data_IF_282025460202
#
_entry.id   IF_282025460202
#
_cell.length_a   1.000
_cell.length_b   1.000
_cell.length_c   1.000
_cell.angle_alpha   90.00
_cell.angle_beta   90.00
_cell.angle_gamma   90.00
#
_symmetry.space_group_name_H-M   'P 1'
#
loop_
_entity.id
_entity.type
_entity.pdbx_description
1 polymer ?
#
# COMPACT_ATOMS: atom_id res chain seq x y z
N UNK A 1 -39.55 62.46 6.49
CA UNK A 1 -38.79 61.64 7.38
C UNK A 1 -37.66 60.62 6.49
N UNK A 2 -36.33 60.71 6.72
CA UNK A 2 -35.92 60.36 6.11
C UNK A 2 -35.02 59.38 6.87
N UNK A 3 -35.34 57.83 6.74
CA UNK A 3 -34.73 56.88 7.47
C UNK A 3 -33.58 56.31 6.60
N UNK A 4 -32.35 56.83 7.46
CA UNK A 4 -30.69 57.01 6.79
C UNK A 4 -30.78 55.28 7.53
N UNK A 5 -30.66 54.02 7.23
CA UNK A 5 -29.70 53.23 7.74
C UNK A 5 -28.20 53.21 7.85
N UNK A 6 -27.35 52.96 9.16
CA UNK A 6 -26.02 52.86 9.17
C UNK A 6 -25.58 52.24 8.08
N UNK A 7 -24.13 52.45 7.24
CA UNK A 7 -23.12 51.03 7.03
C UNK A 7 -22.82 49.99 7.52
N UNK A 8 -23.34 48.74 7.16
CA UNK A 8 -22.12 47.95 7.81
C UNK A 8 -20.79 47.53 7.99
N UNK A 9 -20.11 47.45 8.63
CA UNK A 9 -18.75 47.53 8.60
C UNK A 9 -17.94 46.40 7.75
N UNK A 10 -17.21 46.38 6.82
CA UNK A 10 -16.38 44.65 6.36
C UNK A 10 -16.17 43.86 7.50
N UNK A 11 -16.84 42.99 7.31
CA UNK A 11 -16.33 41.85 9.13
C UNK A 11 -14.98 41.35 8.35
N UNK A 12 -13.80 41.37 9.30
CA UNK A 12 -12.84 40.90 9.00
C UNK A 12 -12.57 39.52 8.97
N UNK A 13 -12.43 38.52 7.65
CA UNK A 13 -12.17 37.30 7.53
C UNK A 13 -11.41 36.94 8.69
N UNK A 14 -11.86 36.18 9.48
CA UNK A 14 -11.51 36.23 10.93
C UNK A 14 -10.35 34.47 10.79
N UNK A 15 -9.93 35.47 11.60
CA UNK A 15 -8.31 34.30 11.99
C UNK A 15 -8.62 32.70 12.63
N UNK A 16 -10.23 32.42 12.69
CA UNK A 16 -10.88 31.66 12.88
C UNK A 16 -10.47 29.99 11.42
N UNK A 17 -10.64 30.89 10.68
CA UNK A 17 -10.41 29.53 9.43
C UNK A 17 -9.05 29.15 9.17
N UNK A 18 -8.04 29.87 9.01
CA UNK A 18 -6.57 29.61 9.08
C UNK A 18 -6.11 28.67 10.36
N UNK A 19 -6.88 28.98 11.22
CA UNK A 19 -6.41 27.65 12.53
C UNK A 19 -7.44 26.42 12.53
N UNK A 20 -8.48 26.05 12.00
CA UNK A 20 -9.26 25.18 11.50
C UNK A 20 -8.03 23.96 10.29
N UNK A 21 -8.01 24.34 9.47
CA UNK A 21 -7.23 24.12 8.52
C UNK A 21 -5.84 23.67 8.79
N UNK A 22 -5.12 24.39 9.39
CA UNK A 22 -3.64 23.78 10.03
C UNK A 22 -3.99 22.75 10.71
N UNK A 23 -5.12 22.84 11.38
CA UNK A 23 -5.59 21.78 12.67
C UNK A 23 -6.30 19.94 11.85
N UNK A 24 -6.36 20.49 10.97
CA UNK A 24 -7.08 19.17 10.13
C UNK A 24 -5.97 18.59 9.01
N UNK A 25 -4.81 19.77 8.60
CA UNK A 25 -3.66 19.11 7.89
C UNK A 25 -2.83 18.63 8.82
N UNK A 26 -2.69 18.92 10.55
CA UNK A 26 -2.06 18.23 11.16
C UNK A 26 -2.06 16.80 11.21
N UNK A 27 -3.40 17.04 11.70
CA UNK A 27 -4.40 15.14 12.15
C UNK A 27 -4.05 14.33 11.03
N UNK A 28 -4.18 14.60 9.69
CA UNK A 28 -3.86 13.63 8.80
C UNK A 28 -2.74 13.36 8.28
N UNK A 29 -1.34 14.66 8.88
CA UNK A 29 -0.04 13.78 8.61
C UNK A 29 -0.09 13.13 9.53
N UNK A 30 -0.35 13.39 10.95
CA UNK A 30 -0.10 12.37 11.91
C UNK A 30 -0.29 10.85 11.83
N UNK A 31 -2.10 10.88 11.46
CA UNK A 31 -2.81 9.58 11.24
C UNK A 31 -2.04 8.64 9.81
N UNK A 32 -1.23 9.47 8.62
CA UNK A 32 -0.90 8.93 7.59
C UNK A 32 1.29 8.49 8.84
N UNK A 33 1.17 9.38 9.19
CA UNK A 33 2.73 8.53 9.60
C UNK A 33 2.48 8.10 10.89
N UNK A 34 1.41 7.67 11.40
CA UNK A 34 1.02 6.50 12.54
C UNK A 34 0.64 5.44 11.50
N UNK A 35 0.27 5.14 10.33
CA UNK A 35 -0.35 3.99 9.42
C UNK A 35 1.18 3.83 9.04
N UNK A 36 1.99 4.39 8.48
CA UNK A 36 3.78 3.82 7.99
C UNK A 36 4.48 3.67 9.09
N UNK A 37 3.94 4.02 10.37
CA UNK A 37 5.25 3.35 11.55
C UNK A 37 4.72 2.76 11.83
N UNK A 38 3.51 2.20 12.20
CA UNK A 38 2.84 1.12 12.32
C UNK A 38 2.85 -0.45 11.18
N UNK A 39 3.00 0.18 9.96
CA UNK A 39 3.54 -0.83 8.53
C UNK A 39 5.08 -1.25 8.83
N UNK A 40 5.97 -0.12 9.41
CA UNK A 40 7.11 -0.51 9.49
C UNK A 40 7.03 -1.08 10.28
N UNK A 41 6.86 -0.96 11.70
CA UNK A 41 7.02 -2.16 13.05
C UNK A 41 6.65 -3.31 12.67
N UNK A 42 5.84 -4.31 11.99
CA UNK A 42 5.71 -5.24 11.67
C UNK A 42 7.37 -6.09 10.26
N UNK A 43 8.22 -5.01 10.19
CA UNK A 43 9.31 -5.14 9.51
C UNK A 43 10.29 -6.25 9.98
N UNK A 44 10.95 -6.80 9.09
CA UNK A 44 11.89 -7.91 9.48
C UNK A 44 13.27 -7.54 9.81
N UNK A 45 14.01 -7.34 10.77
CA UNK A 45 15.35 -7.10 10.48
C UNK A 45 15.84 -6.91 9.02
N UNK A 46 16.77 -5.36 8.01
CA UNK A 46 17.27 -5.60 7.28
C UNK A 46 18.67 -6.07 7.77
N UNK A 47 19.37 -6.81 8.42
CA UNK A 47 20.48 -7.56 8.66
C UNK A 47 19.62 -8.82 8.54
N UNK A 48 18.56 -9.63 8.61
CA UNK A 48 18.60 -10.66 7.91
C UNK A 48 17.96 -10.92 7.05
N UNK A 49 17.16 -9.83 6.18
CA UNK A 49 16.88 -9.52 4.62
C UNK A 49 18.88 -9.73 3.90
N UNK A 50 19.77 -9.16 4.49
CA UNK A 50 20.84 -9.31 3.95
C UNK A 50 21.85 -10.26 4.41
N UNK A 51 21.65 -11.36 5.08
CA UNK A 51 22.51 -12.07 5.55
C UNK A 51 22.56 -13.18 4.38
N UNK A 52 24.54 -12.81 4.02
CA UNK A 52 25.09 -13.18 2.90
C UNK A 52 25.27 -15.23 3.23
N UNK A 53 25.16 -15.43 4.44
CA UNK A 53 25.53 -16.79 4.55
C UNK A 53 23.99 -18.11 4.38
N UNK A 54 22.91 -17.21 4.24
CA UNK A 54 21.58 -17.40 3.64
C UNK A 54 21.56 -17.33 2.68
N UNK A 55 22.05 -17.16 1.84
CA UNK A 55 22.32 -17.18 0.10
C UNK A 55 23.09 -18.30 -0.31
N UNK A 56 22.31 -19.05 -1.38
CA UNK A 56 22.76 -20.33 -2.03
C UNK A 56 22.13 -20.21 -3.39
N UNK A 57 22.68 -20.57 -4.47
CA UNK A 57 22.05 -20.78 -5.95
C UNK A 57 20.99 -22.02 -5.73
N UNK A 58 19.98 -21.79 -6.39
CA UNK A 58 19.06 -22.66 -6.85
C UNK A 58 19.02 -23.43 -7.45
N UNK A 59 19.04 -24.85 -7.08
CA UNK A 59 19.39 -25.80 -7.91
C UNK A 59 18.29 -26.20 -8.94
N UNK A 60 17.51 -25.63 -9.43
CA UNK A 60 16.20 -25.39 -10.19
C UNK A 60 15.16 -24.31 -10.51
N UNK A 61 14.48 -24.65 -10.97
CA UNK A 61 13.86 -23.54 -11.43
C UNK A 61 11.95 -23.69 -10.12
N UNK A 62 11.80 -25.14 -9.85
CA UNK A 62 10.89 -25.68 -9.15
C UNK A 62 11.37 -25.00 -8.22
N UNK A 63 13.00 -25.22 -7.48
CA UNK A 63 13.36 -24.90 -6.31
C UNK A 63 13.39 -23.07 -6.07
N UNK A 64 13.63 -22.23 -7.24
CA UNK A 64 13.78 -21.01 -7.13
C UNK A 64 11.84 -20.39 -6.57
N UNK A 65 11.29 -21.36 -7.09
CA UNK A 65 9.52 -20.98 -7.16
C UNK A 65 9.01 -21.02 -5.53
N UNK A 66 10.21 -22.56 -5.33
CA UNK A 66 9.52 -22.82 -3.94
C UNK A 66 10.05 -21.83 -2.63
N UNK A 67 11.50 -21.40 -3.04
CA UNK A 67 11.99 -20.62 -2.22
C UNK A 67 11.21 -18.78 -2.15
N UNK A 68 11.05 -18.88 -3.39
CA UNK A 68 10.54 -17.31 -3.72
C UNK A 68 8.80 -17.75 -2.79
N UNK A 69 8.04 -18.43 -2.93
CA UNK A 69 7.06 -18.81 -2.12
C UNK A 69 6.97 -18.96 -0.35
N UNK A 70 8.32 -19.49 -0.22
CA UNK A 70 8.27 -18.95 1.05
C UNK A 70 8.69 -17.81 1.98
N UNK A 71 9.96 -17.44 1.65
CA UNK A 71 10.27 -16.30 1.70
C UNK A 71 9.23 -14.85 1.28
N UNK A 72 7.86 -15.16 0.42
CA UNK A 72 7.70 -14.12 0.41
C UNK A 72 6.79 -13.10 1.23
N UNK A 73 5.99 -14.22 2.01
CA UNK A 73 5.31 -13.75 2.90
C UNK A 73 6.06 -13.32 4.47
N UNK A 74 7.26 -14.02 4.65
CA UNK A 74 8.31 -13.87 5.79
C UNK A 74 9.02 -12.09 5.63
N UNK A 75 9.05 -12.12 4.42
CA UNK A 75 9.75 -10.13 4.23
C UNK A 75 8.73 -9.81 3.49
N UNK A 76 7.60 -10.13 3.72
CA UNK A 76 6.50 -9.26 2.78
C UNK A 76 6.94 -7.47 2.92
N UNK A 77 7.30 -7.24 4.26
CA UNK A 77 6.98 -5.53 4.72
C UNK A 77 8.53 -5.32 4.12
N UNK A 78 9.21 -5.90 3.73
CA UNK A 78 10.64 -4.74 3.57
C UNK A 78 10.44 -5.77 2.43
N UNK A 79 9.94 -6.33 1.31
CA UNK A 79 9.66 -6.31 0.24
C UNK A 79 8.98 -4.91 -0.94
N UNK A 80 7.99 -5.13 -0.08
CA UNK A 80 6.64 -3.53 -0.38
C UNK A 80 7.87 -2.51 0.15
N UNK A 81 8.35 -2.31 1.11
CA UNK A 81 9.64 -0.90 1.33
C UNK A 81 10.35 -1.43 0.23
N UNK A 82 11.36 -2.44 -0.32
CA UNK A 82 12.26 -2.02 -1.56
C UNK A 82 11.95 -1.80 -3.07
N UNK A 83 10.37 -2.29 -3.21
CA UNK A 83 9.78 -1.63 -4.44
C UNK A 83 9.51 -0.18 -4.22
N UNK A 84 8.92 0.32 -2.93
CA UNK A 84 8.30 1.42 -2.69
C UNK A 84 9.64 2.17 -2.84
N UNK A 85 10.68 2.44 -2.40
CA UNK A 85 12.05 2.88 -2.60
C UNK A 85 12.57 2.88 -4.17
N UNK A 86 12.21 1.85 -4.71
CA UNK A 86 12.35 1.85 -6.59
C UNK A 86 11.57 3.09 -7.14
N UNK A 87 10.33 2.84 -6.46
CA UNK A 87 9.21 3.70 -7.38
C UNK A 87 9.84 5.08 -7.06
N UNK A 88 9.93 5.41 -6.05
CA UNK A 88 9.78 6.73 -5.35
C UNK A 88 11.57 7.26 -6.22
N UNK A 89 13.11 6.49 -6.39
CA UNK A 89 13.79 7.05 -6.57
C UNK A 89 13.64 7.24 -8.29
N UNK A 90 12.74 6.33 -8.71
CA UNK A 90 12.19 5.98 -9.95
C UNK A 90 11.23 7.13 -10.84
N UNK A 91 10.62 7.70 -9.47
CA UNK A 91 10.05 9.20 -10.13
C UNK A 91 10.80 10.36 -9.56
N UNK A 92 11.70 10.37 -8.91
CA UNK A 92 12.72 11.54 -8.33
C UNK A 92 14.11 11.92 -9.18
N UNK A 93 14.63 10.68 -10.52
CA UNK A 93 14.83 10.71 -11.77
C UNK A 93 13.84 11.30 -13.00
N UNK A 94 12.89 11.64 -12.83
CA UNK A 94 11.78 12.12 -13.75
C UNK A 94 11.20 13.29 -13.34
N UNK A 95 11.65 14.51 -13.30
CA UNK A 95 11.57 15.72 -12.80
C UNK A 95 10.18 16.29 -13.59
N UNK A 96 10.33 16.07 -14.63
CA UNK A 96 9.00 16.64 -15.41
C UNK A 96 7.20 15.99 -14.93
N UNK A 97 7.93 14.16 -15.21
CA UNK A 97 6.80 13.73 -14.64
C UNK A 97 6.31 13.88 -13.11
N UNK A 98 6.69 13.97 -12.31
CA UNK A 98 7.08 14.92 -10.68
C UNK A 98 6.16 15.44 -10.79
N UNK A 99 6.74 17.42 -11.48
CA UNK A 99 6.28 18.53 -11.54
C UNK A 99 4.79 18.22 -12.07
N UNK A 100 4.13 17.37 -12.99
CA UNK A 100 2.97 17.74 -13.61
C UNK A 100 1.92 16.91 -12.67
N UNK A 101 2.59 15.43 -11.96
CA UNK A 101 2.12 14.57 -11.01
C UNK A 101 1.80 15.24 -9.51
N UNK A 102 2.24 16.04 -9.33
CA UNK A 102 2.43 17.09 -8.29
C UNK A 102 1.26 17.95 -8.74
N UNK A 103 1.52 18.84 -9.39
CA UNK A 103 0.42 19.84 -10.12
C UNK A 103 -1.29 19.26 -10.00
N UNK A 104 -1.08 18.01 -10.39
CA UNK A 104 -2.73 16.82 -10.69
C UNK A 104 -3.06 17.02 -9.49
N UNK A 105 -2.35 16.33 -8.80
CA UNK A 105 -2.27 16.34 -7.01
C UNK A 105 -2.89 17.29 -6.27
N UNK A 106 -2.08 18.38 -6.47
CA UNK A 106 -2.78 19.70 -5.90
C UNK A 106 -3.65 19.92 -6.34
N UNK A 107 -3.82 19.64 -7.50
CA UNK A 107 -5.48 20.06 -8.26
C UNK A 107 -6.26 19.43 -7.76
N UNK A 108 -6.17 18.16 -7.23
CA UNK A 108 -7.24 17.31 -6.31
C UNK A 108 -7.31 17.62 -5.19
N UNK A 109 -6.40 17.97 -4.18
CA UNK A 109 -6.28 18.11 -2.83
C UNK A 109 -7.01 19.19 -2.73
N UNK A 110 -6.98 20.55 -3.45
CA UNK A 110 -7.31 21.92 -3.79
C UNK A 110 -8.60 22.00 -3.54
N UNK A 111 -9.09 21.25 -4.72
CA UNK A 111 -10.66 21.02 -4.85
C UNK A 111 -11.54 20.44 -4.35
N UNK A 112 -10.76 19.08 -3.77
CA UNK A 112 -11.88 18.14 -2.72
C UNK A 112 -11.63 17.96 -1.39
N UNK A 113 -10.41 18.16 -1.30
CA UNK A 113 -9.91 18.18 0.57
C UNK A 113 -10.25 19.54 1.20
N UNK A 114 -9.46 20.25 0.39
CA UNK A 114 -9.24 21.95 1.08
C UNK A 114 -10.32 22.85 0.81
N UNK A 115 -10.80 22.36 -0.01
CA UNK A 115 -12.43 23.69 -0.53
C UNK A 115 -13.25 22.72 0.38
N UNK A 116 -13.26 24.20 1.35
CA UNK A 116 -14.91 23.55 1.93
C UNK A 116 -16.16 23.46 0.89
N UNK A 117 -17.01 22.83 1.74
CA UNK A 117 -18.89 22.76 1.26
C UNK A 117 -19.47 23.88 1.33
N UNK A 118 -18.73 25.09 1.39
CA UNK A 118 -19.39 25.93 2.13
C UNK A 118 -18.73 27.07 0.92
N UNK A 119 -17.93 26.99 0.14
CA UNK A 119 -17.41 28.44 -0.69
C UNK A 119 -17.90 27.91 -2.36
N UNK A 120 -18.02 29.48 -2.78
CA UNK A 120 -18.98 29.32 -4.05
C UNK A 120 -18.44 28.70 -5.31
N UNK A 121 -19.43 28.10 -6.51
CA UNK A 121 -19.02 27.29 -7.12
C UNK A 121 -17.44 27.95 -8.45
N UNK A 122 -17.17 26.83 -8.40
CA UNK A 122 -15.78 27.78 -9.63
C UNK A 122 -16.40 28.13 -10.61
N UNK A 123 -15.64 29.68 -10.65
CA UNK A 123 -16.17 30.63 -11.48
C UNK A 123 -14.85 30.64 -12.62
N UNK A 124 -14.84 30.18 -13.83
CA UNK A 124 -13.54 30.57 -15.04
C UNK A 124 -14.71 31.75 -15.75
N UNK A 125 -13.94 32.39 -15.90
CA UNK A 125 -13.87 33.46 -17.31
C UNK A 125 -15.61 33.76 -17.14
N UNK A 126 -15.95 34.04 -15.95
CA UNK A 126 -17.50 34.56 -16.00
C UNK A 126 -18.64 32.80 -16.09
N UNK A 127 -18.37 32.17 -16.51
CA UNK A 127 -18.88 31.01 -15.96
C UNK A 127 -19.00 30.00 -14.76
N UNK A 128 -19.88 29.49 -14.09
CA UNK A 128 -20.06 28.40 -13.31
C UNK A 128 -20.17 27.45 -13.67
N UNK A 129 -18.99 26.68 -13.18
CA UNK A 129 -18.49 25.08 -13.69
C UNK A 129 -19.67 24.02 -12.63
N UNK A 130 -20.18 23.76 -12.84
CA UNK A 130 -20.93 22.31 -12.23
C UNK A 130 -19.80 21.66 -11.24
N UNK A 131 -20.12 20.93 -10.31
CA UNK A 131 -18.88 19.98 -9.52
C UNK A 131 -19.13 18.81 -10.87
N UNK A 132 -19.75 18.22 -11.32
CA UNK A 132 -19.71 17.35 -12.05
C UNK A 132 -18.59 17.41 -13.54
N UNK A 133 -19.32 19.16 -13.95
CA UNK A 133 -17.47 19.18 -15.06
C UNK A 133 -16.36 19.07 -14.71
N UNK A 134 -16.57 20.36 -12.75
CA UNK A 134 -15.00 20.16 -12.69
C UNK A 134 -14.35 18.48 -12.67
N UNK A 135 -15.36 17.54 -12.07
CA UNK A 135 -14.68 16.26 -11.55
C UNK A 135 -14.76 15.93 -12.83
N UNK A 136 -15.45 15.96 -14.16
CA UNK A 136 -14.73 15.28 -15.47
C UNK A 136 -13.66 16.11 -16.26
N UNK A 137 -13.47 17.31 -15.81
CA UNK A 137 -12.39 17.86 -16.61
C UNK A 137 -11.21 17.09 -15.35
N UNK A 138 -11.21 17.20 -14.27
CA UNK A 138 -10.06 16.35 -13.33
C UNK A 138 -9.70 15.18 -13.81
N UNK A 139 -10.67 14.48 -14.45
CA UNK A 139 -10.32 13.03 -14.51
C UNK A 139 -9.71 13.14 -15.89
N UNK A 140 -10.18 13.68 -16.86
CA UNK A 140 -9.86 14.05 -18.25
C UNK A 140 -8.36 14.31 -18.05
N UNK A 141 -8.36 15.65 -17.66
CA UNK A 141 -6.57 15.72 -16.89
C UNK A 141 -5.67 14.76 -16.73
N UNK A 142 -6.42 13.56 -15.45
CA UNK A 142 -5.64 12.54 -15.16
C UNK A 142 -4.94 11.69 -15.97
N UNK A 143 -5.87 11.48 -16.94
CA UNK A 143 -5.69 10.40 -18.13
C UNK A 143 -4.67 11.40 -19.28
N UNK A 144 -4.91 12.54 -19.66
CA UNK A 144 -4.09 13.14 -20.20
C UNK A 144 -2.89 12.99 -19.49
N UNK A 145 -2.42 13.52 -18.70
CA UNK A 145 -0.95 13.35 -17.79
C UNK A 145 -0.84 12.11 -18.08
N UNK A 146 -1.09 11.07 -17.54
CA UNK A 146 -0.92 9.84 -17.52
C UNK A 146 -0.85 9.21 -18.78
N UNK A 147 -1.40 9.50 -19.63
CA UNK A 147 -0.90 9.39 -21.18
C UNK A 147 0.19 10.08 -22.47
N UNK A 148 0.46 11.15 -22.10
CA UNK A 148 0.94 12.24 -22.39
C UNK A 148 2.69 12.34 -21.90
N UNK A 149 2.75 11.71 -20.57
CA UNK A 149 4.10 11.51 -19.55
C UNK A 149 4.89 10.28 -19.68
N UNK A 150 5.56 10.13 -19.57
CA UNK A 150 6.43 9.39 -19.53
C UNK A 150 6.18 8.40 -18.04
N UNK A 151 5.02 9.05 -17.03
CA UNK A 151 4.50 8.24 -15.64
C UNK A 151 4.77 7.25 -15.77
N UNK A 152 3.61 6.31 -16.66
CA UNK A 152 3.11 5.22 -17.17
C UNK A 152 4.24 4.37 -17.14
N UNK A 153 5.12 4.54 -18.25
CA UNK A 153 6.45 3.89 -18.49
C UNK A 153 7.38 3.70 -17.40
N UNK A 154 7.41 4.86 -16.79
CA UNK A 154 8.57 5.13 -15.18
C UNK A 154 7.90 4.34 -14.61
N UNK A 155 6.78 4.15 -13.92
CA UNK A 155 5.85 3.53 -13.06
C UNK A 155 6.01 1.78 -13.53
N UNK A 156 5.60 1.49 -14.43
CA UNK A 156 5.85 0.34 -14.90
C UNK A 156 7.09 -0.39 -14.83
N UNK A 157 8.36 0.26 -15.42
CA UNK A 157 9.76 -0.26 -15.71
C UNK A 157 10.28 -0.17 -13.91
N UNK A 158 9.77 0.88 -13.26
CA UNK A 158 10.28 0.79 -11.79
C UNK A 158 9.74 -0.27 -11.04
N UNK A 159 8.29 -0.75 -11.38
CA UNK A 159 7.55 -2.05 -10.63
C UNK A 159 7.70 -3.52 -10.94
N UNK A 160 8.53 -3.29 -12.43
CA UNK A 160 9.43 -4.64 -12.76
C UNK A 160 10.65 -4.94 -12.37
N UNK A 161 11.39 -3.88 -12.12
CA UNK A 161 12.69 -3.75 -11.35
C UNK A 161 12.81 -4.48 -10.07
N UNK A 162 11.81 -3.59 -9.29
CA UNK A 162 11.37 -4.09 -7.91
C UNK A 162 10.81 -5.53 -7.93
N UNK A 163 10.04 -5.96 -8.59
CA UNK A 163 9.85 -7.39 -8.74
C UNK A 163 10.74 -8.50 -9.05
N UNK A 164 11.68 -8.23 -9.65
CA UNK A 164 12.76 -8.45 -10.16
C UNK A 164 13.73 -8.86 -9.33
N UNK A 165 13.83 -7.55 -8.51
CA UNK A 165 14.96 -7.32 -7.19
C UNK A 165 14.02 -8.27 -6.15
N UNK A 166 12.80 -8.23 -6.17
CA UNK A 166 12.34 -9.69 -4.47
C UNK A 166 12.43 -10.62 -4.97
N UNK A 167 12.08 -11.03 -6.45
CA UNK A 167 12.58 -12.83 -7.25
C UNK A 167 13.51 -13.06 -6.70
N UNK A 168 14.73 -12.24 -7.33
CA UNK A 168 15.95 -12.72 -7.23
C UNK A 168 16.17 -12.57 -5.56
N UNK A 169 16.39 -11.93 -4.86
CA UNK A 169 16.48 -11.71 -3.49
C UNK A 169 15.54 -13.49 -3.14
N UNK A 170 14.32 -13.51 -3.37
CA UNK A 170 13.55 -14.46 -3.00
C UNK A 170 13.95 -16.06 -3.56
N UNK A 171 14.43 -16.40 -4.79
CA UNK A 171 15.06 -17.11 -5.06
C UNK A 171 16.06 -17.86 -4.70
N UNK A 172 17.12 -16.76 -4.23
CA UNK A 172 18.86 -17.28 -3.94
C UNK A 172 18.55 -17.34 -2.32
N UNK A 173 18.09 -16.79 -1.68
CA UNK A 173 17.84 -16.77 -0.37
C UNK A 173 17.16 -18.07 0.15
N UNK A 174 18.38 -19.24 0.94
CA UNK A 174 17.56 -20.63 1.61
C UNK A 174 16.80 -20.31 2.27
N UNK A 175 15.32 -20.86 2.55
CA UNK A 175 14.75 -21.03 3.79
C UNK A 175 15.26 -21.61 4.81
N UNK A 176 15.09 -21.14 5.59
CA UNK A 176 15.48 -21.52 7.16
C UNK A 176 15.11 -22.35 7.62
N UNK A 177 14.64 -23.74 6.58
CA UNK A 177 13.76 -25.20 7.15
C UNK A 177 14.94 -26.40 6.35
N UNK A 178 15.69 -26.16 6.81
CA UNK A 178 16.87 -27.88 6.35
C UNK A 178 17.62 -28.44 7.49
N UNK A 179 17.08 -28.25 8.36
CA UNK A 179 17.32 -29.30 9.68
C UNK A 179 16.19 -29.99 10.20
N UNK A 180 14.85 -29.87 9.63
CA UNK A 180 14.14 -30.19 10.49
C UNK A 180 12.67 -30.74 9.38
N UNK A 181 12.42 -31.59 8.82
CA UNK A 181 11.44 -32.54 8.13
C UNK A 181 12.45 -33.30 7.41
N UNK A 182 12.67 -34.65 7.90
CA UNK A 182 11.76 -35.54 7.51
C UNK A 182 10.76 -36.22 6.38
N UNK A 183 10.96 -36.83 5.62
CA UNK A 183 10.32 -36.82 4.50
C UNK A 183 8.69 -37.14 4.59
N UNK A 184 8.53 -36.08 4.68
CA UNK A 184 6.76 -35.92 4.45
C UNK A 184 5.68 -36.16 3.27
N UNK A 185 5.40 -37.25 3.70
CA UNK A 185 4.94 -38.28 2.32
C UNK A 185 4.04 -37.07 1.88
N UNK A 186 4.06 -36.48 0.95
CA UNK A 186 2.86 -36.03 0.01
C UNK A 186 1.35 -35.64 0.28
N UNK A 187 1.69 -34.52 0.99
CA UNK A 187 0.41 -34.32 1.78
C UNK A 187 -0.45 -33.25 1.40
N UNK A 188 -0.01 -32.70 0.01
CA UNK A 188 -0.45 -31.91 -0.92
C UNK A 188 -1.89 -31.74 -1.80
N UNK A 189 -2.71 -32.95 -1.01
CA UNK A 189 -3.93 -32.68 -1.61
C UNK A 189 -5.15 -33.59 -0.51
N UNK A 190 -4.50 -33.33 0.83
CA UNK A 190 -5.36 -33.80 1.87
C UNK A 190 -6.37 -33.00 2.77
N UNK A 191 -5.81 -31.27 2.89
CA UNK A 191 -6.77 -30.86 3.19
C UNK A 191 -8.25 -30.03 2.89
N UNK A 192 -8.22 -30.36 1.69
CA UNK A 192 -9.34 -30.01 0.91
C UNK A 192 -10.72 -31.13 1.12
N UNK A 193 -10.19 -32.73 0.90
CA UNK A 193 -11.23 -33.89 0.97
C UNK A 193 -11.25 -34.53 2.27
N UNK A 194 -11.12 -33.70 3.13
CA UNK A 194 -11.32 -34.52 4.84
C UNK A 194 -12.31 -34.10 5.56
N UNK A 195 -13.00 -33.21 4.48
CA UNK A 195 -14.52 -32.73 4.26
C UNK A 195 -15.58 -33.56 4.35
N UNK A 196 -14.97 -34.53 3.01
CA UNK A 196 -15.63 -35.28 2.34
C UNK A 196 -16.06 -36.88 3.03
N UNK A 197 -14.65 -36.42 3.62
CA UNK A 197 -14.08 -38.38 3.93
C UNK A 197 -14.74 -38.59 5.32
N UNK A 198 -16.11 -38.61 5.66
CA UNK A 198 -16.81 -39.00 6.94
C UNK A 198 -16.68 -40.82 6.96
N UNK A 199 -15.55 -40.70 7.96
CA UNK A 199 -14.99 -42.13 7.79
C UNK A 199 -14.63 -42.50 9.30
N UNK A 200 -15.45 -42.92 10.38
CA UNK A 200 -15.51 -43.04 12.00
C UNK A 200 -14.22 -43.30 12.61
N UNK A 201 -13.26 -42.39 13.25
CA UNK A 201 -12.47 -43.08 14.29
C UNK A 201 -12.48 -43.58 15.21
N UNK A 202 -13.05 -45.38 14.73
CA UNK A 202 -13.06 -46.20 16.07
C UNK A 202 -12.37 -45.79 17.53
N UNK A 203 -12.83 -45.10 18.70
CA UNK A 203 -12.51 -44.82 19.83
C UNK A 203 -11.89 -46.69 20.00
N UNK A 204 -10.89 -46.27 20.40
CA UNK A 204 -10.02 -47.76 21.15
C UNK A 204 -10.18 -47.23 22.81
N UNK A 205 -11.21 -47.93 23.74
CA UNK A 205 -11.44 -47.87 24.91
C UNK A 205 -10.54 -48.49 25.85
N UNK A 206 -9.58 -48.16 26.20
CA UNK A 206 -8.63 -48.35 27.31
C UNK A 206 -9.66 -49.69 28.61
N UNK A 207 -9.38 -50.18 28.90
CA UNK A 207 -9.89 -51.29 29.70
C UNK A 207 -9.28 -51.27 31.11
N UNK A 208 -9.44 -51.07 32.18
CA UNK A 208 -8.95 -51.25 33.31
C UNK A 208 -8.80 -52.49 33.93
N UNK A 209 -7.93 -52.70 34.48
CA UNK A 209 -7.03 -54.19 34.90
C UNK A 209 -8.09 -54.00 36.59
N UNK A 210 -8.63 -54.93 36.40
CA UNK A 210 -8.46 -55.50 37.59
C UNK A 210 -7.98 -56.37 38.40
N UNK A 211 -7.47 -55.91 39.55
CA UNK A 211 -6.53 -56.98 40.60
C UNK A 211 -7.58 -57.14 41.64
N UNK A 212 -7.69 -58.74 41.59
CA UNK A 212 -7.97 -59.34 42.90
C UNK A 212 -7.05 -60.77 42.88
N UNK A 213 -5.71 -60.86 43.96
CA UNK A 213 -5.71 -61.71 44.65
C UNK A 213 -4.25 -60.98 46.00
#
# INVERSE_FOLDING_TARGET
MANSSPPIPPQPATADDTQQSTSAVRSFFAGVSERVRSGLSNRRPWSELVDRSAFSKPESFSDATRRIRRNYPYFRVNYIAIITIVLVVSLLTNPFSLILLSALLAAWLFLYILRQSSDPPLTFCGRQFSDRETLIFLIVSTVVVIFLTSVGSVLVSALLVGVAIVCLHGAFRAPEDLFLDEPEPNTSATGFLSFFTGAKAAVTQYSPVAARV
#
